data_IF_816113334790
#
_entry.id   IF_816113334790
#
_cell.length_a   1.000
_cell.length_b   1.000
_cell.length_c   1.000
_cell.angle_alpha   90.00
_cell.angle_beta   90.00
_cell.angle_gamma   90.00
#
_symmetry.space_group_name_H-M   'P 1'
#
loop_
_entity.id
_entity.type
_entity.pdbx_description
1 polymer ?
#
# COMPACT_ATOMS: atom_id res chain seq x y z
N UNK A 1 5.94 24.26 37.27
CA UNK A 1 5.88 22.37 36.93
C UNK A 1 6.49 22.10 36.02
N UNK A 2 7.95 21.37 36.08
CA UNK A 2 8.34 21.11 34.43
C UNK A 2 8.18 20.72 33.32
N UNK A 3 6.64 19.93 33.59
CA UNK A 3 5.80 20.19 32.19
C UNK A 3 5.25 21.05 31.61
N UNK A 4 4.78 22.19 32.36
CA UNK A 4 4.46 23.25 31.67
C UNK A 4 5.61 24.13 31.41
N UNK A 5 6.50 23.95 31.65
CA UNK A 5 7.98 24.27 31.22
C UNK A 5 8.21 24.04 30.13
N UNK A 6 8.08 22.65 29.75
CA UNK A 6 8.24 21.36 28.79
C UNK A 6 7.19 22.18 27.47
N UNK A 7 5.70 22.04 27.81
CA UNK A 7 4.91 22.21 26.75
C UNK A 7 5.17 23.37 26.66
N UNK A 8 5.41 24.79 27.11
CA UNK A 8 5.69 26.02 26.70
C UNK A 8 6.76 25.90 25.64
N UNK A 9 8.01 25.23 25.72
CA UNK A 9 9.25 25.34 25.25
C UNK A 9 9.20 24.62 23.79
N UNK A 10 8.82 23.43 23.69
CA UNK A 10 9.23 22.16 23.13
C UNK A 10 7.53 21.56 22.32
N UNK A 11 6.85 22.17 22.34
CA UNK A 11 5.44 22.07 22.23
C UNK A 11 4.79 23.25 21.46
N UNK A 12 4.44 24.08 22.28
CA UNK A 12 4.11 25.47 21.95
C UNK A 12 4.99 26.39 20.99
N UNK A 13 6.31 26.92 21.44
CA UNK A 13 7.32 27.41 20.84
C UNK A 13 7.74 26.59 19.57
N UNK A 14 7.73 25.04 19.74
CA UNK A 14 8.14 24.20 19.12
C UNK A 14 7.67 23.89 17.42
N UNK A 15 6.35 24.42 17.19
CA UNK A 15 5.65 24.39 16.39
C UNK A 15 6.40 25.22 15.52
N UNK A 16 6.66 26.41 15.40
CA UNK A 16 7.48 27.33 14.55
C UNK A 16 9.02 27.13 14.40
N UNK A 17 9.55 26.44 15.26
CA UNK A 17 10.95 26.32 15.09
C UNK A 17 11.18 24.92 14.83
N UNK A 18 11.13 23.86 15.28
CA UNK A 18 11.26 22.77 14.84
C UNK A 18 10.57 21.51 13.90
N UNK A 19 11.22 20.38 13.34
CA UNK A 19 10.94 19.70 12.68
C UNK A 19 9.74 19.21 12.93
N UNK A 20 9.06 18.40 12.12
CA UNK A 20 7.80 17.66 12.27
C UNK A 20 7.95 16.39 12.89
N UNK A 21 9.12 15.59 12.65
CA UNK A 21 9.63 14.60 13.41
C UNK A 21 10.02 14.78 14.65
N UNK A 22 11.07 15.98 15.10
CA UNK A 22 11.12 16.20 16.59
C UNK A 22 9.32 16.70 17.08
N UNK A 23 8.93 17.66 16.52
CA UNK A 23 7.40 17.70 17.51
C UNK A 23 6.41 16.43 17.42
N UNK A 24 6.61 15.46 16.61
CA UNK A 24 5.88 14.22 17.16
C UNK A 24 6.68 13.11 18.20
N UNK A 25 8.42 13.74 18.56
CA UNK A 25 8.78 13.02 19.40
C UNK A 25 8.74 13.69 20.69
N UNK A 26 8.53 15.25 20.45
CA UNK A 26 7.99 15.91 22.05
C UNK A 26 6.86 15.80 22.08
N UNK A 27 5.41 15.78 21.20
CA UNK A 27 4.15 14.98 21.65
C UNK A 27 4.30 13.89 22.41
N UNK A 28 4.77 12.99 21.97
CA UNK A 28 5.17 11.98 22.70
C UNK A 28 5.53 11.48 24.26
N UNK A 29 6.41 12.73 24.12
CA UNK A 29 7.67 12.47 25.75
C UNK A 29 6.16 13.34 26.12
N UNK A 30 5.86 14.96 26.00
CA UNK A 30 4.71 15.32 26.86
C UNK A 30 3.19 14.54 27.07
N UNK A 31 3.27 13.37 26.46
CA UNK A 31 2.04 12.19 26.70
C UNK A 31 2.30 11.70 27.95
N UNK A 32 3.44 11.22 27.77
CA UNK A 32 4.15 10.19 28.88
C UNK A 32 5.09 11.07 29.92
N UNK A 33 5.47 12.45 29.79
CA UNK A 33 5.44 12.95 31.20
C UNK A 33 3.98 13.43 31.50
N UNK A 34 2.86 12.94 31.14
CA UNK A 34 1.90 13.55 31.73
C UNK A 34 0.93 12.44 32.58
N UNK A 35 1.25 11.51 31.79
CA UNK A 35 1.01 9.85 32.81
C UNK A 35 1.61 9.50 33.86
N UNK A 36 2.66 10.04 33.56
CA UNK A 36 4.03 9.75 34.94
C UNK A 36 3.47 11.05 36.04
N UNK A 37 3.04 12.27 35.64
CA UNK A 37 2.86 13.00 36.32
C UNK A 37 1.21 12.90 37.22
N UNK A 38 0.51 12.19 36.50
CA UNK A 38 -1.01 11.53 37.21
C UNK A 38 -0.60 10.58 38.20
N UNK A 39 0.40 9.78 37.96
CA UNK A 39 0.44 8.55 38.77
C UNK A 39 1.49 8.93 39.85
N UNK A 40 2.37 9.85 40.09
CA UNK A 40 3.03 10.55 41.13
C UNK A 40 2.35 11.90 41.83
N UNK A 41 1.15 12.05 41.69
CA UNK A 41 0.54 13.33 42.12
C UNK A 41 -0.97 12.90 42.05
N UNK A 42 -1.62 13.78 43.36
CA UNK A 42 -3.26 13.47 43.52
C UNK A 42 -4.39 14.20 42.51
N UNK A 43 -4.95 14.22 41.75
CA UNK A 43 -5.69 14.03 40.48
C UNK A 43 -6.16 15.74 41.38
N UNK A 44 -6.53 15.89 42.20
CA UNK A 44 -7.22 16.93 42.87
C UNK A 44 -5.80 18.70 43.09
N UNK A 45 -4.41 18.28 43.10
CA UNK A 45 -3.42 18.87 43.05
C UNK A 45 -2.75 19.05 42.04
N UNK A 46 -3.40 19.08 40.63
CA UNK A 46 -2.87 19.21 38.93
C UNK A 46 -3.86 20.70 39.37
N UNK A 47 -2.84 21.43 38.55
CA UNK A 47 -3.14 22.35 38.45
C UNK A 47 -4.04 22.73 37.06
N UNK A 48 -5.35 23.36 36.76
CA UNK A 48 -6.03 23.94 35.97
C UNK A 48 -4.82 23.98 34.36
N UNK A 49 -4.05 24.85 34.53
CA UNK A 49 -2.94 24.99 33.43
C UNK A 49 -2.79 24.16 32.87
N UNK A 50 -2.30 23.01 34.00
CA UNK A 50 -1.50 21.91 33.37
C UNK A 50 -2.70 20.74 32.62
N UNK A 51 -3.58 20.49 32.88
CA UNK A 51 -5.10 19.86 32.74
C UNK A 51 -4.94 19.61 31.09
N UNK A 52 -4.91 21.77 30.81
CA UNK A 52 -5.25 22.67 29.26
C UNK A 52 -4.83 21.83 28.47
N UNK A 53 -3.30 22.05 28.80
CA UNK A 53 -1.79 21.63 28.31
C UNK A 53 -1.68 20.28 28.09
N UNK A 54 -2.27 19.27 28.96
CA UNK A 54 -2.72 17.91 28.18
C UNK A 54 -3.68 17.23 27.63
N UNK A 55 -4.63 18.29 27.65
CA UNK A 55 -5.71 18.13 26.72
C UNK A 55 -5.58 18.68 24.95
N UNK A 56 -4.70 19.57 25.00
CA UNK A 56 -4.04 20.56 23.83
C UNK A 56 -2.57 19.20 23.18
N UNK A 57 -2.24 18.53 24.27
CA UNK A 57 -1.27 17.42 23.87
C UNK A 57 -1.80 16.77 23.15
N UNK A 58 -3.39 16.23 23.89
CA UNK A 58 -3.50 15.21 22.78
C UNK A 58 -4.77 15.22 21.93
N UNK A 59 -5.23 16.27 21.23
CA UNK A 59 -5.69 17.09 20.58
C UNK A 59 -4.68 16.98 19.24
N UNK A 60 -3.62 17.50 19.65
CA UNK A 60 -1.87 17.47 18.90
C UNK A 60 -1.85 15.94 18.32
N UNK A 61 -1.96 15.01 19.62
CA UNK A 61 -1.03 13.77 18.94
C UNK A 61 -1.67 13.12 17.55
N UNK A 62 -2.74 13.25 17.20
CA UNK A 62 -3.49 12.89 15.86
C UNK A 62 -2.80 14.02 14.61
N UNK A 63 -1.78 15.26 14.59
CA UNK A 63 -1.87 15.97 13.77
C UNK A 63 -0.15 15.60 13.43
N UNK A 64 0.94 14.67 14.64
CA UNK A 64 2.10 14.61 14.56
C UNK A 64 2.17 12.96 13.95
N UNK A 65 1.55 12.66 13.42
CA UNK A 65 1.37 11.38 12.82
C UNK A 65 2.56 10.84 12.22
N UNK A 66 3.22 10.01 12.12
CA UNK A 66 4.33 8.80 11.80
C UNK A 66 4.30 9.10 10.61
N UNK A 67 5.26 9.32 9.71
CA UNK A 67 5.81 9.72 8.46
C UNK A 67 6.49 8.97 8.31
N UNK A 68 6.66 8.48 6.60
CA UNK A 68 7.58 7.75 6.50
C UNK A 68 9.46 8.82 5.86
N UNK A 69 8.46 9.67 5.15
CA UNK A 69 9.81 10.74 4.69
C UNK A 69 8.83 12.27 4.41
N UNK A 70 7.16 12.07 3.61
CA UNK A 70 6.58 13.17 3.48
C UNK A 70 5.96 13.86 4.80
N UNK A 71 6.39 14.68 5.35
CA UNK A 71 5.43 15.10 6.22
C UNK A 71 4.26 15.99 5.99
N UNK A 72 3.17 15.18 5.15
CA UNK A 72 2.12 15.75 4.64
C UNK A 72 1.40 16.05 5.22
N UNK A 73 0.81 16.21 6.16
CA UNK A 73 -0.25 16.72 7.06
C UNK A 73 0.32 16.71 8.64
N UNK A 74 1.98 16.89 9.25
CA UNK A 74 2.56 16.72 10.29
C UNK A 74 3.08 18.31 10.35
N UNK A 75 2.39 18.62 11.63
CA UNK A 75 2.71 20.42 12.58
C UNK A 75 4.19 20.58 12.38
N UNK A 76 4.94 21.82 12.33
CA UNK A 76 6.25 22.11 12.32
C UNK A 76 6.65 22.65 11.39
N UNK A 77 7.77 23.15 11.16
CA UNK A 77 8.80 24.18 9.77
C UNK A 77 8.82 22.71 8.76
N UNK A 78 7.96 22.90 7.58
CA UNK A 78 8.20 22.17 6.89
C UNK A 78 9.24 22.00 6.00
N UNK A 79 9.67 20.25 6.09
CA UNK A 79 11.05 20.63 5.35
C UNK A 79 11.10 20.71 4.02
N UNK A 80 12.59 21.63 3.73
CA UNK A 80 12.82 21.59 1.99
C UNK A 80 12.04 20.71 1.20
N UNK A 81 12.40 19.63 0.86
CA UNK A 81 11.86 18.55 0.30
C UNK A 81 9.87 18.93 -0.46
N UNK A 82 9.60 19.13 0.46
CA UNK A 82 8.10 19.96 0.43
C UNK A 82 7.82 21.22 -0.71
N UNK A 83 8.98 21.80 -0.56
CA UNK A 83 9.00 22.59 -1.65
C UNK A 83 8.90 22.40 -2.85
N UNK A 84 9.98 21.11 -3.18
CA UNK A 84 10.16 20.58 -4.52
C UNK A 84 8.72 20.59 -5.44
N UNK A 85 8.89 21.47 -6.31
CA UNK A 85 7.87 21.47 -7.79
C UNK A 85 7.14 20.33 -8.17
N UNK A 86 8.05 19.20 -8.32
CA UNK A 86 7.65 17.82 -8.66
C UNK A 86 6.88 17.50 -7.78
N UNK A 87 7.31 17.11 -6.28
CA UNK A 87 6.38 16.94 -5.20
C UNK A 87 5.04 17.61 -5.14
N UNK A 88 4.81 18.81 -5.26
CA UNK A 88 3.96 19.79 -5.24
C UNK A 88 3.27 19.64 -6.74
N UNK A 89 3.25 19.12 -7.49
CA UNK A 89 2.51 18.54 -8.83
C UNK A 89 1.94 17.53 -8.24
N UNK A 90 2.67 16.43 -7.91
CA UNK A 90 2.06 14.90 -7.52
C UNK A 90 0.78 15.05 -6.53
N UNK A 91 1.45 15.54 -5.60
CA UNK A 91 0.11 16.16 -4.53
C UNK A 91 -1.14 16.54 -5.24
N UNK A 92 -0.75 17.54 -6.03
CA UNK A 92 -1.84 18.20 -6.39
C UNK A 92 -2.56 17.58 -7.79
N UNK A 93 -2.03 16.48 -8.04
CA UNK A 93 -3.21 15.35 -8.93
C UNK A 93 -4.05 14.06 -8.25
N UNK A 94 -3.19 13.93 -7.09
CA UNK A 94 -3.61 13.13 -6.55
C UNK A 94 -4.99 13.78 -5.67
N UNK A 95 -4.83 15.36 -5.17
CA UNK A 95 -5.80 15.95 -4.84
C UNK A 95 -6.83 16.26 -5.35
N UNK A 96 -6.87 16.21 -6.83
CA UNK A 96 -8.02 16.05 -7.65
C UNK A 96 -9.08 15.18 -7.28
N UNK A 97 -10.05 15.33 -6.66
CA UNK A 97 -10.89 14.62 -6.30
C UNK A 97 -12.23 15.21 -6.05
N UNK A 98 -12.45 16.54 -6.86
CA UNK A 98 -14.20 16.94 -6.55
C UNK A 98 -14.98 16.26 -7.71
N UNK A 99 -14.33 15.24 -8.26
CA UNK A 99 -15.41 15.11 -9.75
C UNK A 99 -15.73 13.63 -8.48
N UNK A 100 -15.26 12.87 -7.90
CA UNK A 100 -15.49 11.70 -7.44
C UNK A 100 -16.87 11.29 -6.21
N UNK A 101 -17.68 11.00 -6.50
CA UNK A 101 -18.87 10.55 -5.43
C UNK A 101 -18.43 10.43 -3.91
N UNK A 102 -18.87 11.32 -2.99
CA UNK A 102 -18.38 10.64 -1.68
C UNK A 102 -19.32 9.53 -0.66
N UNK A 103 -17.94 8.94 -0.37
CA UNK A 103 -18.79 7.75 0.70
C UNK A 103 -19.17 8.44 1.88
N UNK A 104 -20.04 7.47 2.39
CA UNK A 104 -20.76 7.42 4.07
C UNK A 104 -20.82 6.07 4.34
N UNK A 105 -19.81 6.30 5.67
CA UNK A 105 -20.12 5.09 6.32
C UNK A 105 -21.41 5.22 7.28
N UNK A 106 -22.14 4.30 7.23
CA UNK A 106 -23.26 4.03 8.18
C UNK A 106 -22.86 3.49 9.31
N UNK A 107 -22.83 4.18 10.30
CA UNK A 107 -22.37 3.32 11.44
C UNK A 107 -22.77 2.29 11.73
N UNK A 108 -22.16 0.66 12.35
CA UNK A 108 -22.57 -0.28 13.01
C UNK A 108 -23.76 -0.45 14.18
N UNK A 109 -25.22 -0.33 14.21
CA UNK A 109 -25.33 -0.81 15.42
C UNK A 109 -25.03 -1.80 16.38
N UNK A 110 -23.68 -1.26 17.12
CA UNK A 110 -23.36 -2.21 18.11
C UNK A 110 -24.25 -2.43 18.96
N UNK A 111 -24.43 -4.03 19.27
CA UNK A 111 -24.95 -4.63 19.70
C UNK A 111 -25.67 -4.14 21.07
N UNK A 112 -26.17 -2.77 21.06
CA UNK A 112 -26.81 -2.46 22.82
C UNK A 112 -28.17 -1.87 22.41
N UNK A 113 -29.11 -2.51 22.63
CA UNK A 113 -30.74 -2.61 23.01
C UNK A 113 -30.56 -0.96 23.80
N UNK A 114 -31.11 0.47 22.80
CA UNK A 114 -30.99 1.15 23.26
C UNK A 114 -31.50 2.01 22.10
N UNK A 115 -32.64 1.64 21.96
CA UNK A 115 -33.69 2.00 20.81
C UNK A 115 -33.75 3.66 20.37
N UNK A 116 -33.38 4.91 20.40
CA UNK A 116 -33.08 5.94 20.44
C UNK A 116 -32.50 6.90 19.68
N UNK A 117 -31.53 5.94 19.27
CA UNK A 117 -30.67 6.77 18.38
C UNK A 117 -30.02 6.45 17.22
N UNK A 118 -30.29 7.04 15.98
CA UNK A 118 -31.11 7.17 14.71
C UNK A 118 -29.23 6.76 14.54
N UNK A 119 -28.70 6.07 13.56
CA UNK A 119 -27.65 5.74 12.92
C UNK A 119 -27.18 7.42 11.88
N UNK A 120 -26.13 8.05 12.70
CA UNK A 120 -25.58 9.51 11.97
C UNK A 120 -24.85 9.09 10.84
N UNK A 121 -25.25 9.40 9.91
CA UNK A 121 -23.87 9.68 8.82
C UNK A 121 -23.24 10.35 8.94
N UNK A 122 -22.12 9.21 9.06
CA UNK A 122 -20.73 10.20 8.69
C UNK A 122 -20.11 10.15 8.12
N UNK A 123 -19.65 11.89 7.42
CA UNK A 123 -19.52 11.90 6.18
C UNK A 123 -17.51 11.97 6.12
N UNK A 124 -16.84 11.43 5.45
CA UNK A 124 -15.88 10.93 5.42
C UNK A 124 -15.00 12.06 5.03
N UNK A 125 -14.34 12.80 5.46
CA UNK A 125 -13.08 13.64 4.94
C UNK A 125 -12.35 13.14 3.47
N UNK A 126 -12.45 12.96 2.51
CA UNK A 126 -11.49 12.83 1.62
C UNK A 126 -10.93 13.84 1.35
N UNK A 127 -9.33 13.93 1.15
CA UNK A 127 -8.21 15.04 0.85
C UNK A 127 -7.79 14.53 -0.59
N UNK A 128 -7.63 13.36 -0.77
CA UNK A 128 -6.86 12.77 -2.23
C UNK A 128 -7.78 11.71 -2.58
N UNK A 129 -7.14 11.12 -3.44
CA UNK A 129 -7.67 9.58 -4.17
C UNK A 129 -7.30 8.75 -3.46
N UNK A 130 -6.42 8.63 -2.74
CA UNK A 130 -6.16 7.19 -1.46
C UNK A 130 -7.23 7.44 -0.40
N UNK A 131 -7.64 8.42 -0.29
CA UNK A 131 -8.39 8.50 1.45
C UNK A 131 -9.61 8.28 0.42
N UNK A 132 -10.36 8.27 -0.69
CA UNK A 132 -11.02 7.65 -1.49
C UNK A 132 -11.35 6.45 -1.66
N UNK A 133 -10.30 5.57 -2.58
CA UNK A 133 -10.35 4.58 -2.85
C UNK A 133 -10.25 3.88 -0.97
N UNK A 134 -9.60 4.29 0.17
CA UNK A 134 -9.87 3.80 1.69
C UNK A 134 -11.03 4.03 2.01
N UNK A 135 -11.92 4.71 1.60
CA UNK A 135 -13.40 4.70 2.08
C UNK A 135 -14.19 4.12 1.60
N UNK A 136 -13.67 3.58 -0.02
CA UNK A 136 -14.69 2.71 -0.72
C UNK A 136 -14.44 1.14 0.17
N UNK A 137 -13.09 1.04 0.09
CA UNK A 137 -12.56 -0.31 0.08
C UNK A 137 -12.15 -0.94 1.78
N UNK A 138 -11.99 0.04 2.68
CA UNK A 138 -11.51 0.14 3.76
C UNK A 138 -10.37 -0.22 4.44
N UNK A 139 -9.27 0.26 3.73
CA UNK A 139 -7.52 -0.26 4.27
C UNK A 139 -7.67 0.16 4.88
N UNK A 140 -6.26 -0.13 5.55
CA UNK A 140 -5.92 0.31 6.99
C UNK A 140 -5.33 2.06 6.75
N UNK A 141 -4.98 2.46 7.69
CA UNK A 141 -4.20 3.84 7.30
C UNK A 141 -3.50 3.94 6.98
N UNK A 142 -2.18 3.35 7.98
CA UNK A 142 -1.27 2.79 8.22
C UNK A 142 -0.62 2.99 6.43
N UNK A 143 -1.07 1.71 5.78
CA UNK A 143 -0.92 1.59 4.59
C UNK A 143 -1.20 2.78 3.65
N UNK A 144 -2.33 2.96 3.93
CA UNK A 144 -2.76 4.29 2.85
C UNK A 144 -1.56 5.32 2.97
N UNK A 145 -1.42 5.59 4.09
CA UNK A 145 -0.49 6.55 4.40
C UNK A 145 0.81 6.20 3.75
N UNK A 146 1.01 5.32 3.89
CA UNK A 146 2.70 4.85 3.23
C UNK A 146 2.55 4.79 2.24
N UNK A 147 1.32 3.83 1.39
CA UNK A 147 1.61 4.16 -0.11
C UNK A 147 0.99 5.72 -1.04
N UNK A 148 0.36 6.21 0.11
CA UNK A 148 0.82 8.02 -0.74
C UNK A 148 2.10 8.70 -0.74
N UNK A 149 2.90 7.85 0.60
CA UNK A 149 4.05 8.91 0.24
C UNK A 149 4.85 8.17 -0.72
N UNK A 150 4.87 7.05 -1.17
CA UNK A 150 5.45 6.09 -2.18
C UNK A 150 5.05 6.33 -3.11
N UNK A 151 4.02 6.70 -3.52
CA UNK A 151 3.36 6.97 -4.85
C UNK A 151 3.46 8.41 -5.04
N UNK A 152 3.62 9.32 -4.27
CA UNK A 152 4.16 10.97 -4.57
C UNK A 152 5.42 10.99 -5.27
N UNK A 153 6.75 10.12 -4.04
CA UNK A 153 7.82 10.18 -4.48
C UNK A 153 8.28 8.98 -5.79
N UNK A 154 7.49 8.19 -6.32
CA UNK A 154 7.54 7.49 -7.30
C UNK A 154 7.41 8.55 -9.14
N UNK A 155 6.08 9.10 -8.50
CA UNK A 155 5.09 10.10 -9.64
C UNK A 155 6.75 11.28 -9.41
N UNK A 156 7.34 11.88 -8.45
CA UNK A 156 8.27 13.29 -8.30
C UNK A 156 9.25 12.68 -9.36
N UNK A 157 9.94 11.65 -8.97
CA UNK A 157 10.85 10.85 -9.04
C UNK A 157 10.83 11.01 -10.77
N UNK A 158 9.34 10.03 -11.74
CA UNK A 158 9.66 10.00 -12.53
C UNK A 158 9.69 11.10 -13.61
N UNK A 159 8.49 12.23 -13.15
CA UNK A 159 8.46 13.46 -13.74
C UNK A 159 10.08 14.27 -14.12
N UNK A 160 10.95 14.26 -12.82
CA UNK A 160 12.61 14.67 -13.13
C UNK A 160 12.86 14.18 -14.20
N UNK A 161 13.02 12.88 -14.61
CA UNK A 161 13.94 12.25 -15.13
C UNK A 161 13.76 12.19 -16.37
N UNK A 162 12.38 12.56 -16.75
CA UNK A 162 11.76 12.74 -18.14
C UNK A 162 11.98 13.80 -19.10
N UNK A 163 12.24 15.03 -18.15
CA UNK A 163 12.70 16.38 -18.91
C UNK A 163 13.07 17.50 -17.68
N UNK A 164 14.23 18.02 -17.99
CA UNK A 164 14.91 19.34 -17.62
C UNK A 164 14.33 19.91 -17.00
N UNK A 165 13.55 20.93 -17.21
CA UNK A 165 12.46 21.83 -16.92
C UNK A 165 11.56 21.36 -16.12
N UNK A 166 11.70 22.21 -14.51
CA UNK A 166 11.22 22.23 -13.83
C UNK A 166 9.46 22.59 -13.67
N UNK A 167 8.67 21.65 -13.95
CA UNK A 167 6.85 21.97 -14.60
C UNK A 167 6.58 21.96 -12.81
N UNK A 168 5.25 22.68 -12.43
CA UNK A 168 4.46 22.67 -11.27
C UNK A 168 3.36 21.79 -11.87
N UNK A 169 3.18 20.76 -12.79
CA UNK A 169 2.14 20.12 -13.22
C UNK A 169 2.78 18.58 -13.41
N UNK A 170 1.95 17.89 -13.22
CA UNK A 170 2.19 16.33 -13.61
C UNK A 170 2.23 16.02 -14.88
N UNK A 171 2.55 15.67 -15.53
CA UNK A 171 2.68 15.03 -16.91
C UNK A 171 2.07 13.85 -16.67
N UNK A 172 0.84 13.81 -17.95
CA UNK A 172 0.04 12.64 -18.49
C UNK A 172 0.58 11.11 -18.98
N UNK A 173 2.00 11.48 -19.53
CA UNK A 173 2.92 10.45 -20.12
C UNK A 173 3.41 9.73 -18.66
N UNK A 174 4.39 10.61 -17.91
CA UNK A 174 4.55 10.07 -16.47
C UNK A 174 3.79 9.32 -15.71
N UNK A 175 2.35 9.41 -15.30
CA UNK A 175 1.02 8.52 -15.15
C UNK A 175 1.34 7.58 -15.98
N UNK A 176 1.43 7.47 -17.27
CA UNK A 176 0.94 6.13 -18.23
C UNK A 176 2.39 5.39 -18.12
N UNK A 177 3.35 5.88 -18.06
CA UNK A 177 5.35 5.42 -18.04
C UNK A 177 4.47 4.25 -16.63
N UNK A 178 4.12 4.85 -15.31
CA UNK A 178 4.44 4.59 -14.17
C UNK A 178 3.33 3.37 -14.21
N UNK A 179 1.77 3.58 -14.46
CA UNK A 179 0.62 2.66 -14.74
C UNK A 179 1.39 0.99 -15.50
N UNK A 180 2.03 1.65 -16.78
CA UNK A 180 2.09 0.43 -17.72
C UNK A 180 3.79 -0.54 -17.07
N UNK A 181 4.30 0.77 -16.12
CA UNK A 181 5.20 -0.02 -15.51
C UNK A 181 4.87 -0.83 -13.84
N UNK A 182 4.05 -0.73 -12.70
CA UNK A 182 2.96 -1.06 -12.00
C UNK A 182 2.49 -2.47 -12.78
N UNK A 183 1.63 -2.59 -14.20
CA UNK A 183 0.34 -3.25 -14.61
C UNK A 183 1.20 -4.18 -15.13
N UNK A 184 2.49 -4.02 -15.68
CA UNK A 184 3.32 -5.15 -16.40
C UNK A 184 2.64 -5.96 -16.65
N UNK A 185 2.79 -7.18 -15.20
CA UNK A 185 2.16 -8.31 -15.29
C UNK A 185 1.01 -8.75 -15.17
N UNK A 186 0.02 -7.81 -15.11
CA UNK A 186 -1.21 -7.80 -15.44
C UNK A 186 -1.64 -8.05 -16.77
N UNK A 187 -1.14 -6.85 -17.32
CA UNK A 187 -1.19 -6.70 -18.91
C UNK A 187 -1.28 -8.13 -19.84
N UNK A 188 -0.19 -9.19 -19.55
CA UNK A 188 0.04 -10.25 -20.32
C UNK A 188 -1.23 -11.30 -19.95
N UNK A 189 -2.60 -11.19 -19.47
CA UNK A 189 -3.38 -12.51 -19.25
C UNK A 189 -5.36 -11.89 -19.11
N UNK A 190 -4.67 -10.54 -18.58
CA UNK A 190 -6.44 -10.26 -18.58
C UNK A 190 -6.47 -8.48 -19.26
N UNK A 191 -7.15 -8.57 -20.84
CA UNK A 191 -7.33 -7.55 -21.28
C UNK A 191 -8.21 -6.64 -20.24
N UNK A 192 -7.46 -5.87 -20.10
CA UNK A 192 -7.77 -4.86 -18.67
C UNK A 192 -8.72 -3.99 -19.76
N UNK A 193 -10.19 -4.54 -19.56
CA UNK A 193 -10.94 -3.40 -20.16
C UNK A 193 -11.09 -2.21 -19.41
N UNK A 194 -9.72 -1.75 -19.32
CA UNK A 194 -9.89 -0.04 -19.20
C UNK A 194 -10.07 0.17 -20.77
N UNK A 195 -11.09 1.56 -20.35
CA UNK A 195 -11.35 1.82 -21.90
C UNK A 195 -11.94 1.40 -22.90
N UNK A 196 -13.37 1.19 -22.23
CA UNK A 196 -14.67 1.40 -22.91
C UNK A 196 -14.87 3.55 -23.23
N UNK A 197 -14.50 4.36 -23.82
CA UNK A 197 -14.42 5.84 -23.50
C UNK A 197 -16.22 6.51 -23.65
N UNK A 198 -16.24 5.60 -22.56
CA UNK A 198 -18.14 6.02 -22.53
C UNK A 198 -18.47 7.09 -21.64
N UNK A 199 -17.40 7.36 -20.59
CA UNK A 199 -16.72 8.07 -19.03
C UNK A 199 -16.43 9.86 -19.84
N UNK A 200 -17.17 10.68 -19.66
CA UNK A 200 -16.10 11.90 -19.70
C UNK A 200 -14.88 12.17 -18.42
N UNK A 201 -14.44 11.22 -18.20
CA UNK A 201 -13.66 11.57 -16.41
C UNK A 201 -12.69 11.51 -17.50
N UNK A 202 -11.69 12.38 -16.29
CA UNK A 202 -9.90 12.72 -16.58
C UNK A 202 -9.44 11.48 -16.63
N UNK A 203 -8.79 11.14 -17.75
CA UNK A 203 -8.27 10.16 -17.86
C UNK A 203 -6.89 10.07 -17.15
N UNK A 204 -6.33 10.91 -17.03
CA UNK A 204 -4.95 10.92 -15.78
C UNK A 204 -5.58 10.39 -14.42
N UNK A 205 -6.36 11.40 -14.05
CA UNK A 205 -7.19 11.04 -12.82
C UNK A 205 -7.54 9.22 -12.36
N UNK A 206 -8.33 9.18 -13.79
CA UNK A 206 -8.61 7.65 -13.35
C UNK A 206 -7.09 6.28 -13.18
N UNK A 207 -5.82 6.87 -13.95
CA UNK A 207 -5.10 5.76 -14.25
C UNK A 207 -4.13 5.96 -12.91
N UNK A 208 -4.70 7.45 -12.24
CA UNK A 208 -4.02 7.25 -10.61
C UNK A 208 -4.90 6.62 -9.54
N UNK A 209 -5.81 6.78 -9.85
CA UNK A 209 -7.15 5.86 -9.41
C UNK A 209 -6.82 4.19 -9.43
N UNK A 210 -6.35 3.26 -10.51
CA UNK A 210 -6.32 2.49 -10.56
C UNK A 210 -4.25 2.18 -10.13
N UNK A 211 -3.74 2.59 -10.44
CA UNK A 211 -2.34 2.70 -9.71
C UNK A 211 -2.39 2.62 -8.24
N UNK A 212 -3.07 3.59 -7.88
CA UNK A 212 -3.18 3.52 -5.74
C UNK A 212 -3.68 2.71 -5.71
N UNK A 213 -4.79 2.04 -6.47
CA UNK A 213 -5.79 0.51 -6.37
C UNK A 213 -4.88 -0.55 -6.23
N UNK A 214 -3.89 -0.02 -7.03
CA UNK A 214 -2.60 -1.52 -7.18
C UNK A 214 -1.96 -1.29 -6.10
N UNK A 215 -1.73 -0.40 -5.65
CA UNK A 215 -0.77 -0.46 -4.52
C UNK A 215 -1.27 -0.52 -3.01
N UNK A 216 -2.46 -0.52 -2.91
CA UNK A 216 -3.17 -0.53 -1.61
C UNK A 216 -3.16 -1.74 -1.77
N UNK A 217 -3.98 -2.44 -2.41
CA UNK A 217 -4.11 -4.01 -2.22
C UNK A 217 -2.73 -4.60 -2.34
N UNK A 218 -1.54 -4.55 -2.83
CA UNK A 218 -0.39 -4.81 -2.68
C UNK A 218 0.56 -4.93 -1.30
N UNK A 219 -0.20 -3.75 -0.45
CA UNK A 219 0.69 -3.33 0.70
C UNK A 219 -0.36 -4.19 1.77
N UNK A 220 -1.69 -4.32 1.94
CA UNK A 220 -2.17 -5.05 2.67
C UNK A 220 -2.45 -6.47 2.08
N UNK A 221 -2.21 -7.16 0.76
CA UNK A 221 -1.64 -8.41 0.77
C UNK A 221 -1.06 -9.11 1.29
N UNK A 222 0.00 -8.61 2.27
CA UNK A 222 0.43 -9.59 2.70
C UNK A 222 1.41 -11.11 2.29
N UNK A 223 1.21 -12.13 2.94
CA UNK A 223 1.91 -13.59 1.72
C UNK A 223 1.14 -13.88 0.90
N UNK A 224 -0.41 -13.54 0.51
CA UNK A 224 -1.11 -13.63 -0.98
C UNK A 224 -0.03 -13.00 -1.97
N UNK A 225 0.34 -11.80 -1.41
CA UNK A 225 1.13 -10.58 -2.73
C UNK A 225 1.84 -11.51 -3.37
N UNK A 226 2.40 -13.00 -3.14
CA UNK A 226 3.67 -14.04 -3.58
C UNK A 226 2.30 -14.47 -4.61
N UNK A 227 1.07 -14.70 -4.69
CA UNK A 227 -0.01 -15.27 -5.42
C UNK A 227 -0.28 -14.34 -6.21
N UNK A 228 0.41 -14.44 -7.51
CA UNK A 228 0.10 -12.96 -8.41
C UNK A 228 -1.27 -13.46 -9.15
N UNK A 229 -1.63 -14.69 -9.54
CA UNK A 229 -3.00 -14.92 -10.11
C UNK A 229 -4.24 -14.05 -9.11
N UNK A 230 -4.16 -14.52 -7.70
CA UNK A 230 -5.21 -14.27 -6.85
C UNK A 230 -4.97 -12.88 -6.85
N UNK A 231 -3.64 -12.13 -6.89
CA UNK A 231 -3.79 -11.01 -6.68
C UNK A 231 -4.48 -9.81 -7.87
N UNK A 232 -3.75 -10.54 -9.12
CA UNK A 232 -4.77 -9.99 -10.35
C UNK A 232 -6.24 -10.43 -10.07
N UNK A 233 -6.75 -11.52 -9.47
CA UNK A 233 -8.20 -11.55 -9.62
C UNK A 233 -8.84 -10.43 -8.72
N UNK A 234 -8.12 -10.42 -7.45
CA UNK A 234 -8.61 -9.20 -6.31
C UNK A 234 -8.85 -7.73 -7.44
N UNK A 235 -7.44 -7.50 -7.99
CA UNK A 235 -7.23 -6.41 -8.35
C UNK A 235 -8.61 -6.29 -9.60
N UNK A 236 -8.86 -7.19 -10.17
CA UNK A 236 -9.88 -6.88 -11.91
C UNK A 236 -10.90 -6.42 -11.11
N UNK A 237 -11.44 -7.08 -9.99
CA UNK A 237 -12.86 -7.49 -9.67
C UNK A 237 -12.92 -5.57 -8.68
N UNK A 238 -12.24 -5.30 -8.33
CA UNK A 238 -11.95 -4.13 -7.52
C UNK A 238 -12.28 -2.84 -8.55
N UNK A 239 -11.46 -3.22 -9.81
CA UNK A 239 -11.10 -2.24 -10.74
C UNK A 239 -12.63 -2.35 -11.36
N UNK A 240 -13.22 -3.11 -11.46
CA UNK A 240 -14.71 -3.00 -11.83
C UNK A 240 -15.87 -2.52 -11.23
N UNK A 241 -15.41 -2.62 -9.88
CA UNK A 241 -16.27 -1.96 -8.57
C UNK A 241 -16.20 -0.50 -8.46
N UNK A 242 -15.23 -0.07 -9.51
CA UNK A 242 -14.28 1.58 -9.35
C UNK A 242 -15.32 2.03 -10.47
N UNK A 243 -15.14 1.45 -11.47
CA UNK A 243 -16.12 1.24 -12.71
C UNK A 243 -17.15 1.93 -12.35
N UNK A 244 -17.69 1.00 -11.67
CA UNK A 244 -19.78 0.96 -11.93
C UNK A 244 -19.58 2.05 -10.95
N UNK A 245 -18.94 2.34 -9.53
CA UNK A 245 -18.79 3.58 -8.89
C UNK A 245 -18.82 4.86 -10.25
N UNK A 246 -18.16 5.54 -11.01
CA UNK A 246 -17.80 5.82 -11.21
C UNK A 246 -18.71 6.54 -12.85
N UNK A 247 -19.56 5.11 -13.14
CA UNK A 247 -20.61 5.08 -14.19
C UNK A 247 -21.72 5.19 -13.66
N UNK A 248 -22.30 5.22 -12.40
CA UNK A 248 -23.16 5.26 -11.48
C UNK A 248 -23.37 7.15 -11.10
N UNK A 249 -22.51 7.38 -11.01
CA UNK A 249 -21.79 8.74 -10.46
C UNK A 249 -22.41 9.55 -11.41
N UNK A 250 -23.85 10.04 -11.80
CA UNK A 250 -24.36 11.13 -12.73
C UNK A 250 -23.15 12.32 -12.86
N UNK A 251 -23.26 12.64 -14.28
CA UNK A 251 -22.63 13.87 -14.68
C UNK A 251 -22.66 14.68 -14.19
N UNK A 252 -21.70 15.47 -14.02
CA UNK A 252 -21.32 17.35 -13.47
C UNK A 252 -22.76 18.29 -13.65
N UNK A 253 -23.46 17.95 -14.23
CA UNK A 253 -24.93 18.54 -14.53
C UNK A 253 -26.31 18.22 -13.30
N UNK A 254 -25.71 17.18 -12.41
CA UNK A 254 -26.83 16.85 -11.67
C UNK A 254 -26.13 16.62 -10.22
N UNK A 255 -26.12 18.11 -9.66
CA UNK A 255 -25.55 18.23 -8.04
C UNK A 255 -26.32 17.33 -6.88
N UNK A 256 -26.86 16.07 -6.99
CA UNK A 256 -27.18 15.25 -6.38
C UNK A 256 -25.50 14.17 -6.09
N UNK A 257 -25.22 14.23 -5.05
CA UNK A 257 -23.98 13.42 -4.42
C UNK A 257 -24.23 11.81 -4.07
N UNK A 258 -24.40 11.37 -5.09
CA UNK A 258 -24.76 10.29 -4.66
C UNK A 258 -24.02 9.59 -3.80
N UNK A 259 -24.74 9.41 -2.29
CA UNK A 259 -23.65 8.76 -1.38
C UNK A 259 -23.20 7.00 -1.56
N UNK A 260 -21.96 7.12 -1.50
CA UNK A 260 -21.61 5.35 -1.48
C UNK A 260 -21.64 4.68 -0.11
N UNK A 261 -22.14 3.67 -0.14
CA UNK A 261 -21.85 3.49 1.03
C UNK A 261 -20.07 2.96 1.01
N UNK A 262 -19.77 3.27 1.81
CA UNK A 262 -18.18 3.45 2.67
C UNK A 262 -18.07 2.38 3.54
N UNK A 263 -17.12 1.44 3.61
CA UNK A 263 -16.26 0.72 4.66
C UNK A 263 -15.70 0.97 5.58
N UNK A 264 -15.85 0.25 7.12
CA UNK A 264 -15.05 0.47 8.06
C UNK A 264 -13.32 0.59 7.73
N UNK A 265 -12.39 0.77 8.51
CA UNK A 265 -11.31 0.97 8.41
C UNK A 265 -11.39 -0.80 8.80
N UNK A 266 -10.33 -1.26 7.88
CA UNK A 266 -9.65 -2.76 7.50
C UNK A 266 -10.66 -3.67 7.26
N UNK A 267 -11.71 -3.23 6.58
CA UNK A 267 -12.52 -4.08 6.12
C UNK A 267 -11.47 -5.19 4.78
N UNK A 268 -11.00 -4.42 3.81
CA UNK A 268 -10.58 -5.14 2.96
C UNK A 268 -9.32 -6.33 3.12
N UNK A 269 -8.89 -5.99 4.65
CA UNK A 269 -7.83 -7.09 5.08
C UNK A 269 -8.86 -8.10 5.79
N UNK A 270 -9.61 -7.60 6.29
CA UNK A 270 -10.49 -8.73 7.10
C UNK A 270 -11.33 -9.57 6.21
N UNK A 271 -12.13 -8.85 5.32
CA UNK A 271 -12.91 -9.72 4.64
C UNK A 271 -12.62 -10.51 3.39
N UNK A 272 -11.40 -9.59 2.69
CA UNK A 272 -10.53 -9.90 1.02
C UNK A 272 -9.65 -10.99 1.58
N UNK A 273 -8.44 -10.35 2.65
CA UNK A 273 -7.19 -11.06 2.37
C UNK A 273 -7.33 -12.41 3.21
N UNK A 274 -8.20 -11.57 4.51
CA UNK A 274 -7.50 -12.93 6.01
C UNK A 274 -8.30 -14.38 5.26
N UNK A 275 -9.82 -14.13 4.57
CA UNK A 275 -9.78 -16.01 4.46
C UNK A 275 -8.70 -16.34 3.47
N UNK A 276 -8.49 -15.67 2.27
CA UNK A 276 -7.09 -15.85 1.57
C UNK A 276 -6.17 -16.62 2.41
N UNK A 277 -6.16 -16.23 3.32
CA UNK A 277 -4.50 -16.14 3.78
C UNK A 277 -5.03 -17.33 4.97
N UNK A 278 -5.64 -17.49 5.89
CA UNK A 278 -6.53 -18.57 6.64
C UNK A 278 -6.37 -20.39 5.64
N UNK A 279 -6.58 -20.17 4.43
CA UNK A 279 -6.50 -21.17 3.54
C UNK A 279 -5.27 -21.26 3.08
N UNK A 280 -4.14 -20.48 3.08
CA UNK A 280 -2.54 -20.72 2.77
C UNK A 280 -1.89 -21.54 4.12
N UNK A 281 -2.44 -20.78 5.14
CA UNK A 281 -1.90 -20.66 6.46
C UNK A 281 -2.56 -22.48 7.00
N UNK A 282 -3.53 -22.79 6.66
CA UNK A 282 -3.96 -24.10 6.89
C UNK A 282 -3.13 -25.31 5.63
N UNK A 283 -3.04 -24.88 4.89
CA UNK A 283 -2.17 -25.63 3.81
C UNK A 283 -0.81 -25.47 4.17
N UNK A 284 -0.18 -24.96 4.65
CA UNK A 284 1.08 -24.57 4.83
C UNK A 284 1.25 -26.07 6.37
N UNK A 285 0.53 -25.68 7.20
CA UNK A 285 0.60 -26.66 8.32
C UNK A 285 0.38 -28.04 8.10
N UNK A 286 -0.47 -28.55 6.85
CA UNK A 286 -0.38 -29.81 6.38
C UNK A 286 0.35 -30.17 5.71
N UNK A 287 1.07 -29.35 5.00
CA UNK A 287 2.66 -29.87 4.53
C UNK A 287 3.67 -30.64 5.54
N UNK A 288 3.21 -30.34 7.23
CA UNK A 288 4.19 -31.03 7.99
C UNK A 288 5.45 -31.08 7.67
N UNK A 289 6.19 -29.84 7.49
CA UNK A 289 7.28 -29.39 7.28
C UNK A 289 8.19 -30.41 5.31
N UNK A 290 7.27 -30.88 4.88
CA UNK A 290 8.04 -31.55 3.79
C UNK A 290 7.52 -33.00 3.88
N UNK A 291 7.06 -33.36 5.14
CA UNK A 291 6.81 -34.86 5.87
C UNK A 291 5.17 -35.34 4.90
N UNK A 292 4.76 -34.69 4.43
CA UNK A 292 2.77 -35.09 4.18
C UNK A 292 2.98 -35.53 2.68
N UNK A 293 2.26 -36.35 2.14
CA UNK A 293 1.98 -36.60 0.84
C UNK A 293 1.36 -35.34 -0.03
N UNK A 294 1.78 -35.18 -0.94
CA UNK A 294 1.48 -34.20 -2.27
C UNK A 294 0.19 -34.52 -3.00
N UNK A 295 -0.79 -35.83 -2.40
CA UNK A 295 -2.05 -36.16 -2.32
C UNK A 295 -3.22 -35.19 -1.19
N UNK A 296 -2.25 -34.75 -0.09
CA UNK A 296 -3.00 -34.52 1.03
C UNK A 296 -3.37 -33.12 1.36
N UNK A 297 -2.41 -32.57 0.62
CA UNK A 297 -2.72 -30.68 0.90
C UNK A 297 -2.37 -30.47 -0.48
N UNK A 298 -2.96 -28.94 -0.36
CA UNK A 298 -2.65 -27.79 -2.12
C UNK A 298 -1.33 -27.49 -1.71
N UNK A 299 -0.75 -27.31 -2.75
CA UNK A 299 0.54 -26.91 -2.80
C UNK A 299 0.36 -24.89 -2.88
N UNK A 300 1.42 -24.33 -3.45
CA UNK A 300 1.28 -23.14 -4.11
C UNK A 300 0.96 -23.40 -5.26
N UNK A 301 1.29 -23.47 -5.88
CA UNK A 301 0.59 -23.91 -7.50
C UNK A 301 -0.67 -24.15 -7.38
N UNK A 302 -1.01 -25.23 -7.08
CA UNK A 302 -2.45 -25.84 -6.59
C UNK A 302 -3.52 -24.31 -6.48
N UNK A 303 -2.97 -23.65 -5.33
CA UNK A 303 -3.68 -22.42 -4.57
C UNK A 303 -3.69 -21.30 -5.67
N UNK A 304 -2.90 -21.33 -6.09
CA UNK A 304 -2.42 -20.27 -7.41
C UNK A 304 -3.27 -20.26 -8.72
N UNK A 305 -3.31 -21.52 -9.02
CA UNK A 305 -3.47 -21.98 -10.22
C UNK A 305 -5.33 -21.99 -10.22
N UNK A 306 -5.75 -22.21 -9.02
CA UNK A 306 -7.43 -21.71 -8.84
C UNK A 306 -7.93 -20.62 -9.74
N UNK A 307 -7.32 -19.41 -9.21
CA UNK A 307 -7.31 -17.96 -9.94
C UNK A 307 -7.68 -18.16 -11.71
N UNK A 308 -7.12 -18.79 -12.27
CA UNK A 308 -7.01 -19.34 -13.25
C UNK A 308 -8.32 -19.90 -13.87
N UNK A 309 -8.87 -20.59 -13.24
CA UNK A 309 -9.99 -21.38 -13.96
C UNK A 309 -11.15 -20.68 -14.21
N UNK A 310 -11.70 -20.85 -15.31
CA UNK A 310 -13.59 -20.16 -15.22
C UNK A 310 -14.12 -20.08 -14.18
N UNK A 311 -14.21 -21.67 -13.61
CA UNK A 311 -15.11 -21.77 -12.55
C UNK A 311 -14.46 -20.92 -11.07
N UNK A 312 -13.68 -20.27 -11.12
CA UNK A 312 -13.38 -18.97 -9.97
C UNK A 312 -14.05 -17.95 -10.15
N UNK A 313 -14.73 -17.41 -11.43
CA UNK A 313 -15.05 -16.49 -11.65
C UNK A 313 -16.83 -17.23 -10.93
N UNK A 314 -17.64 -18.28 -11.80
CA UNK A 314 -18.42 -18.52 -11.34
C UNK A 314 -18.43 -19.12 -9.43
N UNK A 315 -17.69 -19.72 -9.08
CA UNK A 315 -17.75 -20.47 -7.77
C UNK A 315 -17.33 -19.51 -6.86
N UNK A 316 -16.22 -18.91 -6.78
CA UNK A 316 -15.66 -18.23 -5.65
C UNK A 316 -16.13 -16.49 -5.35
N UNK A 317 -16.91 -15.82 -6.50
CA UNK A 317 -17.71 -14.46 -6.90
C UNK A 317 -16.84 -13.48 -5.74
N UNK A 318 -17.63 -12.67 -6.10
CA UNK A 318 -17.36 -10.77 -5.75
C UNK A 318 -18.18 -10.08 -5.15
N UNK A 319 -18.87 -10.27 -3.72
CA UNK A 319 -17.46 -10.31 -2.55
C UNK A 319 -17.44 -12.10 -2.37
N UNK A 320 -16.29 -12.86 -1.86
CA UNK A 320 -16.17 -13.60 -1.86
C UNK A 320 -17.27 -14.56 -1.03
N UNK A 321 -17.48 -15.79 -1.71
CA UNK A 321 -18.61 -17.19 -1.32
C UNK A 321 -17.79 -17.89 -0.62
N UNK A 322 -17.84 -17.73 1.06
CA UNK A 322 -17.15 -18.78 1.76
C UNK A 322 -17.25 -20.14 1.46
N UNK A 323 -18.62 -20.72 0.93
CA UNK A 323 -19.40 -21.89 0.24
C UNK A 323 -18.10 -22.34 -0.95
N UNK A 324 -17.66 -21.30 -1.56
CA UNK A 324 -16.93 -21.90 -2.82
C UNK A 324 -15.63 -23.08 -2.38
N UNK A 325 -15.66 -23.91 -3.52
CA UNK A 325 -14.40 -25.06 -3.51
C UNK A 325 -12.73 -24.29 -2.70
N UNK A 326 -12.58 -23.55 -2.97
CA UNK A 326 -10.98 -22.91 -2.61
C UNK A 326 -11.69 -23.01 -0.72
N UNK A 327 -12.28 -22.81 -0.58
CA UNK A 327 -12.15 -22.17 0.87
C UNK A 327 -12.64 -23.43 1.87
N UNK A 328 -13.48 -24.61 0.79
CA UNK A 328 -13.32 -26.19 0.97
C UNK A 328 -12.43 -26.72 1.35
N UNK A 329 -12.50 -27.62 2.63
CA UNK A 329 -11.11 -28.63 2.86
C UNK A 329 -11.73 -29.96 2.26
N UNK A 330 -10.05 -30.99 2.13
CA UNK A 330 -10.18 -32.20 1.50
C UNK A 330 -11.10 -33.04 3.00
N UNK A 331 -10.93 -32.35 4.10
CA UNK A 331 -11.48 -33.42 5.07
C UNK A 331 -13.50 -33.55 5.38
N UNK A 332 -13.92 -32.83 4.63
CA UNK A 332 -15.31 -32.35 4.65
C UNK A 332 -15.67 -33.13 3.13
N UNK A 333 -15.07 -33.52 2.05
CA UNK A 333 -15.69 -34.22 1.01
C UNK A 333 -14.49 -35.00 0.19
N UNK A 334 -14.86 -35.92 0.00
CA UNK A 334 -14.32 -37.03 -0.49
C UNK A 334 -14.01 -37.29 -2.41
N UNK A 335 -14.41 -35.93 -3.01
CA UNK A 335 -14.43 -35.86 -4.02
C UNK A 335 -13.77 -34.95 -4.78
N UNK A 336 -12.20 -34.36 -4.52
CA UNK A 336 -11.57 -33.48 -5.41
C UNK A 336 -11.36 -34.30 -6.82
N UNK A 337 -11.92 -34.48 -7.72
CA UNK A 337 -11.64 -34.46 -9.13
C UNK A 337 -11.03 -33.79 -9.96
N UNK A 338 -9.72 -34.10 -9.89
CA UNK A 338 -7.90 -33.58 -10.25
C UNK A 338 -8.67 -33.77 -11.91
N UNK A 339 -9.42 -32.23 -12.08
CA UNK A 339 -9.76 -32.25 -13.66
C UNK A 339 -8.12 -31.44 -14.42
N UNK A 340 -7.66 -32.86 -15.23
CA UNK A 340 -6.16 -32.08 -16.13
C UNK A 340 -7.19 -30.93 -17.13
N UNK A 341 -7.04 -29.83 -16.73
CA UNK A 341 -6.93 -28.79 -17.30
C UNK A 341 -5.77 -29.13 -18.37
N UNK A 342 -6.10 -28.52 -19.72
CA UNK A 342 -4.67 -28.12 -20.56
C UNK A 342 -4.61 -27.05 -20.50
N UNK A 343 -3.04 -27.09 -20.38
CA UNK A 343 -1.92 -25.89 -20.16
C UNK A 343 -2.29 -25.04 -21.27
N UNK A 344 -2.69 -23.59 -20.82
CA UNK A 344 -2.50 -22.75 -22.07
C UNK A 344 -1.01 -22.26 -22.11
N UNK A 345 -0.30 -22.60 -22.82
CA UNK A 345 1.00 -22.28 -23.14
C UNK A 345 1.56 -20.97 -22.63
N UNK A 346 0.59 -20.17 -22.40
CA UNK A 346 1.16 -18.73 -22.53
C UNK A 346 2.16 -18.43 -20.94
N UNK A 347 1.89 -18.68 -20.12
CA UNK A 347 1.76 -18.46 -18.45
C UNK A 347 3.27 -19.00 -18.10
N UNK A 348 4.32 -19.56 -18.93
CA UNK A 348 5.68 -20.25 -18.13
C UNK A 348 6.47 -19.60 -17.66
N UNK A 349 5.99 -17.96 -17.60
CA UNK A 349 7.70 -16.91 -17.58
C UNK A 349 7.51 -15.94 -16.50
N UNK A 350 6.84 -16.09 -15.58
CA UNK A 350 6.00 -14.99 -14.67
C UNK A 350 6.96 -14.89 -12.95
N UNK A 351 7.48 -15.91 -12.58
CA UNK A 351 7.80 -16.37 -11.32
C UNK A 351 8.89 -15.72 -11.33
N UNK A 352 10.45 -15.22 -11.71
CA UNK A 352 11.42 -15.24 -11.51
C UNK A 352 11.82 -13.18 -11.31
N UNK A 353 10.88 -12.33 -11.43
CA UNK A 353 11.19 -11.14 -11.77
C UNK A 353 11.01 -10.54 -10.12
N UNK A 354 9.65 -10.87 -9.16
CA UNK A 354 9.20 -9.64 -8.60
C UNK A 354 10.07 -9.60 -7.58
N UNK A 355 10.64 -10.71 -7.27
CA UNK A 355 11.71 -10.95 -5.69
C UNK A 355 12.92 -9.61 -5.98
N UNK A 356 13.79 -9.34 -7.49
CA UNK A 356 14.66 -8.92 -7.41
C UNK A 356 14.50 -7.44 -7.40
N UNK A 357 13.11 -6.46 -7.04
CA UNK A 357 13.19 -5.47 -7.53
C UNK A 357 12.54 -4.83 -6.02
N UNK A 358 12.49 -5.42 -5.21
CA UNK A 358 11.53 -4.92 -3.97
C UNK A 358 13.07 -5.25 -2.69
N UNK A 359 13.75 -6.63 -2.64
CA UNK A 359 14.62 -6.60 -1.99
C UNK A 359 16.12 -6.38 -2.02
N UNK A 360 16.47 -5.40 -2.75
CA UNK A 360 17.91 -4.82 -2.49
C UNK A 360 18.27 -4.11 -1.05
N UNK A 361 18.56 -5.33 -0.71
CA UNK A 361 19.50 -4.96 0.86
C UNK A 361 20.90 -4.85 0.11
N UNK A 362 21.73 -4.10 0.63
CA UNK A 362 23.13 -3.65 -0.02
C UNK A 362 24.03 -4.99 0.35
N UNK A 363 24.12 -5.52 -0.37
CA UNK A 363 25.65 -6.17 -0.17
C UNK A 363 26.53 -5.38 -0.44
N UNK A 364 27.55 -5.83 0.75
CA UNK A 364 29.28 -5.37 1.19
C UNK A 364 29.86 -5.10 0.15
N UNK A 365 30.38 -4.17 -0.23
CA UNK A 365 31.64 -4.04 -1.41
C UNK A 365 32.79 -5.00 -1.55
N UNK A 366 32.11 -6.14 -2.33
CA UNK A 366 33.77 -6.63 -2.77
C UNK A 366 34.77 -5.90 -3.40
N UNK A 367 35.62 -5.96 -2.74
CA UNK A 367 37.07 -5.15 -3.14
C UNK A 367 37.45 -5.75 -3.92
N UNK A 368 37.51 -5.16 -5.42
CA UNK A 368 38.32 -5.52 -6.90
C UNK A 368 39.44 -6.02 -6.14
N UNK A 369 40.44 -6.94 -6.30
CA UNK A 369 41.59 -7.93 -6.39
C UNK A 369 41.52 -7.24 -7.30
N UNK A 370 43.29 -6.21 -7.67
CA UNK A 370 43.84 -6.01 -8.88
C UNK A 370 44.69 -7.37 -9.12
N UNK A 371 44.30 -7.51 -10.63
CA UNK A 371 45.01 -8.65 -11.15
C UNK A 371 46.76 -8.07 -10.72
N UNK A 372 47.75 -9.35 -10.56
CA UNK A 372 49.13 -8.92 -10.43
C UNK A 372 49.73 -8.91 -11.47
N UNK A 373 50.77 -7.46 -11.28
CA UNK A 373 51.45 -7.04 -12.54
C UNK A 373 52.67 -8.30 -12.94
N UNK A 374 52.76 -8.03 -14.30
CA UNK A 374 53.44 -9.04 -15.07
C UNK A 374 55.20 -8.78 -14.30
N UNK A 375 55.53 -10.22 -14.64
CA UNK A 375 57.30 -10.58 -13.82
C UNK A 375 58.20 -9.90 -14.83
N UNK A 376 59.05 -9.36 -14.16
CA UNK A 376 60.47 -8.80 -15.25
C UNK A 376 60.98 -10.10 -16.22
N UNK A 377 61.42 -9.49 -17.39
CA UNK A 377 61.82 -10.33 -17.95
C UNK A 377 63.44 -11.03 -17.15
N UNK A 378 63.97 -12.32 -17.21
CA UNK A 378 64.91 -13.21 -17.11
C UNK A 378 65.95 -12.63 -17.84
N UNK A 379 67.25 -12.48 -17.86
CA UNK A 379 68.25 -12.08 -18.81
C UNK A 379 68.87 -13.52 -19.25
N UNK A 380 68.66 -13.50 -20.07
CA UNK A 380 69.83 -14.56 -20.56
C UNK A 380 71.17 -14.94 -20.25
N UNK A 381 72.11 -15.43 -19.63
CA UNK A 381 72.94 -15.55 -19.38
C UNK A 381 73.31 -17.13 -20.35
N UNK A 382 74.53 -16.58 -21.55
CA UNK A 382 75.19 -17.72 -22.10
C UNK A 382 75.80 -18.66 -21.04
N UNK A 383 75.92 -20.13 -22.21
CA UNK A 383 76.41 -21.34 -22.38
C UNK A 383 76.73 -21.91 -23.58
N UNK A 384 77.66 -22.22 -23.86
CA UNK A 384 78.12 -22.12 -25.29
C UNK A 384 77.87 -23.52 -25.55
N UNK A 385 77.71 -24.59 -26.37
CA UNK A 385 78.11 -25.28 -27.38
C UNK A 385 77.66 -25.91 -28.28
N UNK A 386 77.09 -25.82 -29.43
CA UNK A 386 77.33 -27.27 -30.51
C UNK A 386 78.48 -27.40 -31.09
N UNK A 387 78.99 -28.49 -31.31
CA UNK A 387 78.94 -29.06 -33.00
C UNK A 387 78.39 -29.98 -33.04
N UNK A 388 78.06 -30.16 -34.64
CA UNK A 388 78.28 -30.80 -35.53
C UNK A 388 77.61 -30.70 -36.85
N UNK A 389 78.57 -30.54 -37.73
CA UNK A 389 77.98 -30.44 -39.49
C UNK A 389 77.81 -29.68 -40.13
#
# INVERSE_FOLDING_TARGET
>A
PYYQQFYEKKIQDGEFSQRPGEMAKNVQIATVLYEVLKTMVNPSSIEEKTRRYAEDVENKRGQYEHYNILPLYAVGVKPAIMELPEIKAAIAALCKVDNLPMPVIRARSDVSNDDSTRPMDRLIKVNDILDWIASVFGFQKGNVANQREHLILLLANMNIRDRAESSCQLHAETVEKLMVKILKNYDHGVNLCIVNPILDYDEQQFKLIYIALYLLIWGEASNVRFMPECLCYIFHHMCHEVYNILEKSPSRATRSTELIEGHDGEYFLREVITPIYEVLRKEAKRNNKGKASHTNWRNYDDLNEYFWSKQCFDDLKWPLDPKADFFRHSDETAHWSRAKLCLCPQLRLVVWGVAAVVCRHPTPYRRRRLPPPPSPPVATVYRRHRPLL
#
